data_IF_807167007836
#
_entry.id   IF_807167007836
#
_cell.length_a   1.000
_cell.length_b   1.000
_cell.length_c   1.000
_cell.angle_alpha   90.00
_cell.angle_beta   90.00
_cell.angle_gamma   90.00
#
_symmetry.space_group_name_H-M   'P 1'
#
loop_
_entity.id
_entity.type
_entity.pdbx_description
1 polymer ?
#
# COMPACT_ATOMS: atom_id res chain seq x y z
N UNK A 1 7.84 -9.45 -14.77
CA UNK A 1 7.93 -8.13 -13.68
C UNK A 1 7.61 -8.52 -12.31
N UNK A 2 8.16 -7.54 -11.37
CA UNK A 2 7.89 -7.53 -9.94
C UNK A 2 6.65 -6.55 -9.43
N UNK A 3 5.38 -7.27 -8.66
CA UNK A 3 4.75 -6.42 -7.91
C UNK A 3 5.18 -6.61 -6.55
N UNK A 4 5.05 -5.15 -5.66
CA UNK A 4 5.08 -5.06 -4.54
C UNK A 4 4.02 -4.35 -4.23
N UNK A 5 3.46 -6.13 -3.36
CA UNK A 5 1.84 -5.77 -2.96
C UNK A 5 1.90 -5.56 -1.43
N UNK A 6 0.84 -5.08 -0.91
CA UNK A 6 0.89 -4.41 0.75
C UNK A 6 -1.23 -4.61 1.09
N UNK A 7 -1.36 -5.50 1.64
CA UNK A 7 -2.67 -5.93 1.65
C UNK A 7 -2.62 -5.28 3.32
N UNK A 8 -3.87 -4.21 3.38
CA UNK A 8 -4.08 -3.47 4.42
C UNK A 8 -5.80 -4.17 4.76
N UNK A 9 -6.05 -4.20 5.88
CA UNK A 9 -7.68 -4.65 6.66
C UNK A 9 -7.28 -3.01 7.66
N UNK A 10 -8.28 -2.59 7.39
CA UNK A 10 -8.87 -1.33 8.06
C UNK A 10 -10.04 -1.43 8.69
N UNK A 11 -10.11 -0.45 9.72
CA UNK A 11 -11.51 -0.20 10.48
C UNK A 11 -12.56 0.57 9.53
N UNK A 12 -13.88 0.08 9.61
CA UNK A 12 -14.85 0.48 8.76
C UNK A 12 -15.37 1.87 9.34
N UNK A 13 -15.04 2.75 10.95
CA UNK A 13 -15.24 3.67 10.69
C UNK A 13 -14.14 4.98 10.18
N UNK A 14 -13.14 4.47 10.19
CA UNK A 14 -11.91 5.32 9.36
C UNK A 14 -12.05 5.19 7.67
N UNK A 15 -12.68 4.03 7.40
CA UNK A 15 -12.24 3.29 5.76
C UNK A 15 -12.20 4.36 4.68
N UNK A 16 -13.46 5.31 5.09
CA UNK A 16 -13.60 6.18 3.92
C UNK A 16 -12.50 6.91 3.58
N UNK A 17 -12.38 7.71 4.86
CA UNK A 17 -11.08 8.71 4.69
C UNK A 17 -9.93 8.61 4.49
N UNK A 18 -9.61 7.52 4.94
CA UNK A 18 -8.74 6.21 4.96
C UNK A 18 -8.32 6.38 3.18
N UNK A 19 -9.39 5.60 2.72
CA UNK A 19 -9.24 5.38 0.90
C UNK A 19 -9.01 6.88 0.45
N UNK A 20 -9.88 7.65 0.50
CA UNK A 20 -9.77 8.97 -0.09
C UNK A 20 -8.19 9.45 0.30
N UNK A 21 -7.59 9.34 1.18
CA UNK A 21 -6.19 9.95 1.75
C UNK A 21 -5.44 8.79 0.95
N UNK A 22 -5.51 7.53 0.75
CA UNK A 22 -4.68 6.68 -0.09
C UNK A 22 -4.80 7.25 -1.48
N UNK A 23 -5.62 7.62 -1.91
CA UNK A 23 -5.48 7.87 -3.70
C UNK A 23 -5.39 9.17 -3.88
N UNK A 24 -5.75 9.99 -2.87
CA UNK A 24 -5.11 11.30 -3.02
C UNK A 24 -4.02 11.58 -2.92
N UNK A 25 -3.13 11.29 -1.88
CA UNK A 25 -1.77 11.42 -0.97
C UNK A 25 -1.04 9.99 -1.07
N UNK A 26 -1.43 9.21 -0.37
CA UNK A 26 -0.59 8.09 0.04
C UNK A 26 0.20 7.27 -1.58
N UNK A 27 -0.30 7.13 -2.14
CA UNK A 27 -0.32 6.38 -3.25
C UNK A 27 0.20 7.19 -4.37
N UNK A 28 -0.24 8.72 -4.65
CA UNK A 28 0.38 9.32 -5.37
C UNK A 28 2.07 9.86 -4.67
N UNK A 29 2.66 9.68 -3.71
CA UNK A 29 3.73 9.70 -2.95
C UNK A 29 4.45 8.64 -3.44
N UNK A 30 4.17 7.32 -3.34
CA UNK A 30 4.83 6.52 -3.17
C UNK A 30 5.24 6.38 -5.19
N UNK A 31 4.54 6.78 -5.80
CA UNK A 31 4.74 7.15 -7.21
C UNK A 31 5.36 8.40 -7.54
N UNK A 32 5.10 9.38 -7.27
CA UNK A 32 6.42 10.08 -7.03
C UNK A 32 8.14 9.86 -7.19
N UNK A 33 8.34 8.59 -5.97
CA UNK A 33 9.84 8.29 -5.92
C UNK A 33 10.13 7.70 -7.25
N UNK A 34 9.40 7.46 -8.29
CA UNK A 34 9.69 7.24 -9.79
C UNK A 34 10.53 5.64 -9.62
N UNK A 35 9.85 4.88 -8.81
CA UNK A 35 10.59 3.78 -8.92
C UNK A 35 9.32 2.60 -8.92
N UNK A 36 8.00 3.18 -9.19
CA UNK A 36 7.02 2.12 -9.57
C UNK A 36 6.81 2.58 -10.71
N UNK A 37 6.20 1.69 -12.01
CA UNK A 37 5.67 1.91 -13.27
C UNK A 37 4.12 1.93 -13.18
N UNK A 38 3.36 1.71 -12.60
CA UNK A 38 2.04 1.44 -12.29
C UNK A 38 1.38 1.36 -10.71
N UNK A 39 0.27 1.69 -10.41
CA UNK A 39 -0.65 0.89 -9.17
C UNK A 39 -1.56 0.34 -9.21
N UNK A 40 -2.43 -0.07 -8.61
CA UNK A 40 -3.63 -0.48 -8.29
C UNK A 40 -3.68 -0.76 -6.76
N UNK A 41 -5.21 -0.26 -6.75
CA UNK A 41 -6.11 -0.35 -5.12
C UNK A 41 -7.32 -1.51 -5.22
N UNK A 42 -7.09 -2.57 -4.68
CA UNK A 42 -8.24 -3.43 -5.10
C UNK A 42 -8.21 -3.77 -3.89
N UNK A 43 -10.20 -3.83 -3.98
CA UNK A 43 -11.21 -4.53 -2.60
C UNK A 43 -10.91 -5.66 -2.43
N UNK A 44 -10.68 -6.47 -1.74
CA UNK A 44 -10.89 -7.88 -1.68
C UNK A 44 -12.35 -8.05 -1.18
N UNK A 45 -12.86 -9.20 -1.90
CA UNK A 45 -14.00 -9.65 -2.01
C UNK A 45 -14.10 -10.62 -0.75
N UNK A 46 -13.81 -10.77 0.24
CA UNK A 46 -14.07 -11.78 1.31
C UNK A 46 -14.71 -10.82 2.60
N UNK A 47 -15.35 -11.83 3.04
CA UNK A 47 -16.52 -11.84 3.99
C UNK A 47 -15.82 -11.66 5.32
N UNK A 48 -15.57 -10.71 5.80
CA UNK A 48 -14.42 -10.36 7.05
C UNK A 48 -15.45 -9.57 8.10
N UNK A 49 -15.56 -10.48 9.57
CA UNK A 49 -16.05 -9.58 10.50
C UNK A 49 -15.47 -8.30 10.69
N UNK A 50 -14.17 -7.78 10.70
CA UNK A 50 -13.45 -7.36 11.48
C UNK A 50 -13.25 -6.23 10.37
N UNK A 51 -13.25 -5.07 9.91
CA UNK A 51 -12.78 -3.95 8.70
C UNK A 51 -12.73 -4.59 7.64
N UNK A 52 -12.45 -3.67 6.17
CA UNK A 52 -12.47 -4.44 5.03
C UNK A 52 -10.90 -4.16 4.70
N UNK A 53 -10.36 -5.46 3.74
CA UNK A 53 -9.41 -6.04 3.47
C UNK A 53 -9.10 -5.10 1.77
N UNK A 54 -7.88 -4.23 1.35
CA UNK A 54 -7.56 -4.15 0.65
C UNK A 54 -5.96 -4.51 0.53
N UNK A 55 -5.70 -5.01 -1.52
CA UNK A 55 -5.03 -4.68 -1.87
C UNK A 55 -4.32 -3.63 -2.79
N UNK A 56 -3.04 -3.00 -2.54
CA UNK A 56 -2.52 -2.28 -3.43
C UNK A 56 -1.13 -2.98 -3.91
N UNK A 57 -1.27 -2.60 -5.07
CA UNK A 57 0.07 -3.29 -5.59
C UNK A 57 0.75 -2.06 -6.65
N UNK A 58 1.79 -2.31 -6.49
CA UNK A 58 3.14 -1.68 -6.93
C UNK A 58 3.87 -2.04 -8.16
N UNK A 59 3.60 -1.65 -9.37
CA UNK A 59 4.88 -2.39 -10.32
C UNK A 59 6.06 -1.77 -10.47
N UNK A 60 6.93 -2.58 -10.29
CA UNK A 60 8.33 -1.95 -10.51
C UNK A 60 8.69 -3.15 -11.81
N UNK A 61 10.12 -2.19 -12.73
CA UNK A 61 10.72 -3.52 -13.63
C UNK A 61 11.84 -4.33 -12.59
N UNK A 62 12.43 -3.85 -11.91
CA UNK A 62 13.26 -4.58 -11.33
C UNK A 62 13.63 -4.42 -9.51
N UNK A 63 14.37 -5.82 -8.85
CA UNK A 63 14.23 -6.09 -7.87
C UNK A 63 15.14 -4.59 -6.95
N UNK A 64 16.08 -4.23 -7.60
CA UNK A 64 17.26 -3.00 -7.70
C UNK A 64 16.33 -2.27 -6.64
N UNK A 65 15.19 -1.61 -7.43
CA UNK A 65 14.04 -0.63 -7.07
C UNK A 65 13.03 -0.77 -6.31
N UNK A 66 12.89 -2.08 -5.96
CA UNK A 66 12.53 -1.98 -4.45
C UNK A 66 12.94 -1.89 -3.29
N UNK A 67 14.32 -2.35 -3.10
CA UNK A 67 15.17 -2.32 -2.03
C UNK A 67 15.43 -0.73 -2.30
N UNK A 68 15.67 -0.09 -3.23
CA UNK A 68 15.78 1.36 -2.82
C UNK A 68 14.54 2.01 -2.57
N UNK A 69 13.56 1.70 -2.61
CA UNK A 69 12.37 2.40 -1.85
C UNK A 69 12.08 1.67 -0.51
N UNK A 70 12.55 0.14 0.00
CA UNK A 70 12.52 -0.03 0.90
C UNK A 70 12.75 0.65 2.00
N UNK A 71 14.56 0.99 1.71
CA UNK A 71 15.21 1.63 2.23
C UNK A 71 15.33 3.23 2.13
N UNK A 72 14.37 3.72 1.43
CA UNK A 72 15.15 5.33 1.43
C UNK A 72 14.00 5.99 1.83
N UNK A 73 12.83 5.28 1.34
CA UNK A 73 11.14 6.26 0.77
C UNK A 73 10.68 5.34 1.59
N UNK A 74 10.66 4.24 1.77
CA UNK A 74 8.84 3.57 2.44
C UNK A 74 9.23 3.66 4.43
N UNK A 75 10.34 3.60 5.49
CA UNK A 75 10.19 4.53 6.61
C UNK A 75 9.47 5.88 6.47
N UNK A 76 9.23 6.51 5.53
CA UNK A 76 8.54 7.89 6.03
C UNK A 76 7.68 7.66 5.46
N UNK A 77 7.28 7.01 4.38
CA UNK A 77 5.62 6.97 4.09
C UNK A 77 4.62 6.37 4.58
N UNK A 78 5.67 4.96 5.62
CA UNK A 78 5.27 4.37 5.96
C UNK A 78 4.68 4.88 7.86
N UNK A 79 6.04 5.48 8.20
CA UNK A 79 5.38 6.22 9.33
C UNK A 79 3.81 7.66 9.37
N UNK A 80 3.78 8.01 8.31
CA UNK A 80 2.76 8.72 7.86
C UNK A 80 1.81 8.09 8.10
N UNK A 81 1.30 7.22 7.20
CA UNK A 81 0.09 6.25 7.33
C UNK A 81 0.00 6.06 8.62
N UNK A 82 1.25 5.42 9.55
CA UNK A 82 0.54 4.85 11.06
C UNK A 82 0.52 5.92 12.08
N UNK A 83 0.70 7.50 11.64
CA UNK A 83 0.68 8.60 12.51
C UNK A 83 -0.82 8.77 12.12
N UNK A 84 -1.26 8.98 10.99
CA UNK A 84 -2.76 9.04 10.88
C UNK A 84 -3.96 8.02 11.73
N UNK A 85 -3.56 6.58 11.06
CA UNK A 85 -4.66 5.64 11.56
C UNK A 85 -3.69 4.58 12.65
N UNK A 86 -3.10 5.17 13.57
CA UNK A 86 -2.06 4.23 14.45
C UNK A 86 -3.30 3.39 15.29
N UNK A 87 -3.52 1.79 15.52
CA UNK A 87 -4.40 1.31 15.81
C UNK A 87 -5.22 1.09 14.95
N UNK A 88 -5.53 1.38 13.85
CA UNK A 88 -7.01 1.52 13.04
C UNK A 88 -6.61 0.02 12.14
N UNK A 89 -5.70 -0.26 11.88
CA UNK A 89 -5.25 -0.71 10.23
C UNK A 89 -4.05 -2.54 11.20
N UNK A 90 -4.00 -3.09 10.01
CA UNK A 90 -3.07 -4.01 9.92
C UNK A 90 -2.27 -4.49 8.77
N UNK A 91 -1.34 -4.18 8.30
CA UNK A 91 -0.74 -4.36 6.99
C UNK A 91 0.56 -5.21 6.84
N UNK A 92 0.24 -6.03 5.57
CA UNK A 92 1.20 -6.99 5.14
C UNK A 92 1.91 -6.83 4.14
N UNK A 93 3.26 -7.76 3.99
CA UNK A 93 3.73 -6.70 2.53
C UNK A 93 4.48 -8.03 1.91
N UNK A 94 4.54 -8.29 0.39
CA UNK A 94 4.65 -9.66 -0.13
C UNK A 94 4.97 -9.45 -1.53
N UNK A 95 5.93 -9.63 -2.41
CA UNK A 95 6.42 -9.89 -3.56
C UNK A 95 6.04 -11.02 -4.44
N UNK A 96 5.53 -10.02 -5.36
CA UNK A 96 5.12 -11.07 -6.94
C UNK A 96 5.69 -11.05 -7.78
N UNK A 97 5.72 -12.04 -8.23
CA UNK A 97 6.15 -12.32 -9.91
C UNK A 97 5.10 -12.07 -10.79
N UNK A 98 5.19 -11.44 -12.11
CA UNK A 98 4.21 -11.49 -12.88
C UNK A 98 4.74 -12.88 -14.08
N UNK A 99 4.10 -13.77 -14.41
CA UNK A 99 4.09 -15.06 -15.18
C UNK A 99 3.35 -14.68 -16.15
#
# INVERSE_FOLDING_TARGET
MIIYNVTVNIENDVREEWLKWMKEVHIPNVMSTGLFIENRMLKVLVDEESGTTYSIQYTCKRMEDIQIYQRDHAPQLQKEHIEKYKGKFVAFRTLLEVV
#
